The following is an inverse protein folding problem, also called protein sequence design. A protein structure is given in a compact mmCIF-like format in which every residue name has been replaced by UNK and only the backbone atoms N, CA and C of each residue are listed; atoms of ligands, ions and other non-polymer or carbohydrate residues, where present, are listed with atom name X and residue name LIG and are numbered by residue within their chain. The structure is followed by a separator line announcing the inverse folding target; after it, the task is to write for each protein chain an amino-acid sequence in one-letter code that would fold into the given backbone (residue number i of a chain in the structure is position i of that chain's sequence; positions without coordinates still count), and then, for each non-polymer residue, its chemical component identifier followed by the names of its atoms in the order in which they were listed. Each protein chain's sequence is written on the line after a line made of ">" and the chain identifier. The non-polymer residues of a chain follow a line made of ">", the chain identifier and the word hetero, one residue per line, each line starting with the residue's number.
data_IF_681865501309
#
_entry.id   IF_681865501309
#
_cell.length_a   1.000
_cell.length_b   1.000
_cell.length_c   1.000
_cell.angle_alpha   90.00
_cell.angle_beta   90.00
_cell.angle_gamma   90.00
#
_symmetry.space_group_name_H-M   'P 1'
#
loop_
_entity.id
_entity.type
_entity.pdbx_description
1 polymer ?
#
# COMPACT_ATOMS: atom_id res chain seq x y z
N UNK A 1 50.05 -10.33 -2.51
CA UNK A 1 49.16 -8.33 -2.12
C UNK A 1 48.14 -9.60 -1.40
N UNK A 2 46.99 -8.71 -1.24
CA UNK A 2 46.23 -9.35 -0.07
C UNK A 2 44.58 -9.81 -0.51
N UNK A 3 44.10 -11.22 -0.60
CA UNK A 3 43.20 -11.64 -1.02
C UNK A 3 41.81 -10.50 -0.51
N UNK A 4 41.03 -10.49 -1.59
CA UNK A 4 40.38 -9.63 -1.38
C UNK A 4 38.44 -10.58 -1.08
N UNK A 5 38.88 -11.44 -0.37
CA UNK A 5 37.22 -12.61 -0.01
C UNK A 5 35.91 -11.22 -0.46
N UNK A 6 35.36 -11.68 -1.24
CA UNK A 6 34.20 -11.21 -2.35
C UNK A 6 33.45 -12.51 -1.31
N UNK A 7 32.70 -11.16 -0.06
CA UNK A 7 31.89 -11.86 0.18
C UNK A 7 30.53 -12.34 0.18
N UNK A 8 30.48 -13.79 -0.57
CA UNK A 8 28.89 -14.06 -0.89
C UNK A 8 28.09 -14.09 0.20
N UNK A 9 27.23 -12.78 -0.24
CA UNK A 9 27.17 -12.16 0.93
C UNK A 9 24.63 -13.00 0.34
N UNK A 10 23.90 -13.70 1.34
CA UNK A 10 22.86 -14.71 0.78
C UNK A 10 21.91 -13.72 0.30
N UNK A 11 21.74 -14.91 -1.40
CA UNK A 11 20.33 -14.42 -1.86
C UNK A 11 18.95 -14.07 -0.54
N UNK A 12 18.38 -13.51 -0.45
CA UNK A 12 17.27 -12.85 0.17
C UNK A 12 16.07 -13.39 -0.75
N UNK A 13 15.63 -14.54 -0.83
CA UNK A 13 14.37 -15.42 -1.61
C UNK A 13 13.34 -14.84 -0.82
N UNK A 14 13.13 -13.61 -1.55
CA UNK A 14 11.80 -13.16 -1.38
C UNK A 14 11.05 -13.80 -2.06
N UNK A 15 9.86 -14.61 -1.38
CA UNK A 15 8.71 -16.00 -1.89
C UNK A 15 7.91 -15.45 -2.87
N UNK A 16 8.09 -15.59 -4.01
CA UNK A 16 6.78 -15.69 -5.05
C UNK A 16 6.47 -14.95 -6.08
N UNK A 17 6.01 -14.99 -7.21
CA UNK A 17 5.84 -16.78 -7.82
C UNK A 17 6.39 -16.96 -8.61
N UNK A 18 6.40 -18.51 -8.78
CA UNK A 18 7.54 -19.35 -9.97
C UNK A 18 7.34 -18.83 -11.41
N UNK A 19 8.81 -19.00 -11.90
CA UNK A 19 9.07 -18.84 -13.41
C UNK A 19 10.32 -20.34 -13.21
N UNK A 20 9.80 -20.81 -13.80
CA UNK A 20 10.71 -22.16 -14.23
C UNK A 20 11.45 -21.93 -15.25
N UNK A 21 13.21 -21.69 -14.81
CA UNK A 21 13.79 -21.57 -16.13
C UNK A 21 14.84 -22.97 -15.47
N UNK A 22 14.84 -24.07 -16.33
CA UNK A 22 15.55 -24.99 -16.61
C UNK A 22 17.13 -24.89 -17.76
N UNK A 23 17.98 -24.82 -16.53
CA UNK A 23 19.25 -24.34 -16.90
C UNK A 23 19.89 -25.85 -17.65
N UNK A 24 20.11 -25.15 -19.17
CA UNK A 24 20.59 -26.41 -20.11
C UNK A 24 21.74 -25.85 -20.74
N UNK A 25 22.83 -26.11 -19.78
CA UNK A 25 24.50 -25.79 -19.56
C UNK A 25 25.15 -26.56 -21.03
N UNK A 26 25.26 -25.94 -22.59
CA UNK A 26 26.13 -26.31 -23.28
C UNK A 26 25.57 -25.52 -24.72
N UNK A 27 27.40 -24.60 -24.89
CA UNK A 27 27.59 -24.82 -26.19
C UNK A 27 27.48 -23.12 -26.37
N UNK A 28 28.51 -22.46 -26.47
CA UNK A 28 29.00 -21.36 -27.87
C UNK A 28 28.06 -20.45 -28.05
N UNK A 29 28.36 -19.44 -28.54
CA UNK A 29 27.97 -18.44 -29.67
C UNK A 29 27.48 -17.25 -28.48
N UNK A 30 28.48 -16.18 -28.60
CA UNK A 30 28.25 -14.31 -29.13
C UNK A 30 28.12 -13.97 -30.29
N UNK A 31 27.72 -13.12 -30.87
CA UNK A 31 27.73 -11.77 -30.01
C UNK A 31 26.81 -11.04 -30.27
N UNK A 32 26.81 -9.45 -30.20
CA UNK A 32 26.28 -8.26 -30.64
C UNK A 32 24.60 -7.70 -29.80
N UNK A 33 25.01 -6.84 -29.49
CA UNK A 33 24.18 -5.35 -29.62
C UNK A 33 22.45 -5.66 -29.24
N UNK A 34 21.87 -5.27 -28.74
CA UNK A 34 20.74 -4.53 -28.72
C UNK A 34 20.35 -3.89 -27.38
N UNK A 35 21.15 -2.24 -27.46
CA UNK A 35 20.81 -0.95 -26.93
C UNK A 35 19.30 -0.63 -28.09
N UNK A 36 18.60 -1.23 -27.14
CA UNK A 36 17.30 -0.28 -28.20
C UNK A 36 16.10 0.07 -27.10
N UNK A 37 16.08 1.78 -27.38
CA UNK A 37 15.05 2.41 -26.62
C UNK A 37 13.49 2.22 -26.76
N UNK A 38 12.83 1.49 -25.90
CA UNK A 38 11.55 0.81 -25.88
C UNK A 38 11.03 2.35 -25.82
N UNK A 39 10.66 2.87 -27.34
CA UNK A 39 9.68 3.45 -27.87
C UNK A 39 8.12 3.00 -28.12
N UNK A 40 7.86 2.00 -27.00
CA UNK A 40 6.24 1.78 -26.98
C UNK A 40 5.16 2.38 -26.97
N UNK A 41 4.63 2.85 -27.94
CA UNK A 41 3.10 3.68 -28.08
C UNK A 41 2.16 2.27 -28.21
N UNK A 42 2.01 1.79 -27.21
CA UNK A 42 0.69 0.51 -27.27
C UNK A 42 -0.90 1.50 -27.26
N UNK A 43 -1.44 1.27 -28.58
CA UNK A 43 -2.71 1.77 -28.76
C UNK A 43 -3.31 0.72 -27.86
N UNK A 44 -4.72 0.82 -27.01
CA UNK A 44 -5.49 0.15 -26.87
C UNK A 44 -6.87 0.52 -26.81
N UNK A 45 -7.56 1.00 -27.74
CA UNK A 45 -9.05 0.84 -27.80
C UNK A 45 -10.32 0.24 -27.49
N UNK A 46 -10.81 0.09 -26.31
CA UNK A 46 -11.48 -0.79 -25.97
C UNK A 46 -12.95 -0.34 -25.44
N UNK A 47 -13.74 0.12 -26.42
CA UNK A 47 -15.01 0.50 -25.88
C UNK A 47 -16.11 -0.45 -25.41
N UNK A 48 -16.66 -0.47 -24.57
CA UNK A 48 -17.93 -0.79 -23.87
C UNK A 48 -19.12 -0.14 -23.38
N UNK A 49 -19.93 0.80 -23.87
CA UNK A 49 -21.54 0.94 -23.62
C UNK A 49 -21.99 -0.70 -23.26
N UNK A 50 -22.23 -0.89 -22.42
CA UNK A 50 -23.34 -1.43 -21.83
C UNK A 50 -24.46 -0.99 -20.84
N UNK A 51 -25.73 -0.89 -21.42
CA UNK A 51 -26.90 -0.04 -20.73
C UNK A 51 -27.74 -1.94 -20.14
N UNK A 52 -28.08 -1.35 -19.01
CA UNK A 52 -29.07 -2.35 -18.37
C UNK A 52 -29.93 -1.64 -17.41
N UNK A 53 -30.62 -1.54 -17.80
CA UNK A 53 -31.93 -1.28 -17.72
C UNK A 53 -32.74 -2.26 -16.47
N UNK A 54 -32.93 -1.91 -15.29
CA UNK A 54 -33.70 -2.98 -14.20
C UNK A 54 -34.83 -2.18 -13.47
N UNK A 55 -35.68 -1.64 -14.62
CA UNK A 55 -37.06 -1.77 -13.31
C UNK A 55 -37.79 -2.33 -13.30
N UNK A 56 -37.82 -3.26 -11.94
CA UNK A 56 -38.62 -3.51 -10.96
C UNK A 56 -39.17 -3.15 -9.85
N UNK A 57 -40.68 -2.88 -9.59
CA UNK A 57 -42.06 -3.43 -9.80
C UNK A 57 -42.31 -4.57 -8.88
N UNK A 58 -42.59 -3.98 -7.32
CA UNK A 58 -43.09 -5.47 -6.88
C UNK A 58 -43.64 -4.41 -5.55
N UNK A 59 -45.38 -4.13 -5.51
CA UNK A 59 -45.89 -3.61 -4.77
C UNK A 59 -46.17 -5.05 -3.65
N UNK A 60 -46.32 -5.14 -2.58
CA UNK A 60 -46.75 -6.51 -1.62
C UNK A 60 -47.63 -5.99 -0.39
N UNK A 61 -48.82 -6.39 -0.96
CA UNK A 61 -49.40 -5.70 0.41
C UNK A 61 -49.98 -6.93 1.52
N UNK A 62 -49.95 -6.98 2.17
CA UNK A 62 -50.05 -7.35 3.53
C UNK A 62 -51.34 -6.90 4.44
N UNK A 63 -52.51 -7.24 4.15
CA UNK A 63 -53.70 -7.05 5.35
C UNK A 63 -53.79 -8.12 6.32
N UNK A 64 -53.88 -7.71 7.70
CA UNK A 64 -54.16 -8.41 7.91
C UNK A 64 -54.28 -8.09 10.02
N UNK A 65 -54.98 -7.54 11.01
CA UNK A 65 -56.38 -8.49 10.65
C UNK A 65 -56.49 -9.10 12.21
N UNK A 66 -57.01 -8.51 13.30
CA UNK A 66 -57.47 -8.60 14.69
C UNK A 66 -56.67 -7.54 15.63
N UNK A 67 -57.68 -6.94 15.86
CA UNK A 67 -59.22 -7.46 16.86
C UNK A 67 -58.56 -6.98 18.21
N UNK A 68 -58.93 -6.07 19.26
CA UNK A 68 -58.81 -5.44 20.29
C UNK A 68 -60.20 -4.42 20.59
N UNK A 69 -61.22 -4.89 21.21
CA UNK A 69 -62.24 -4.23 21.77
C UNK A 69 -62.02 -3.41 22.98
N UNK A 70 -62.41 -2.07 23.60
CA UNK A 70 -62.32 -1.61 24.90
C UNK A 70 -62.24 -0.18 24.54
N UNK A 71 -63.99 0.15 24.47
CA UNK A 71 -64.37 0.51 25.92
C UNK A 71 -63.80 2.24 26.15
N UNK A 72 -64.86 3.18 25.79
CA UNK A 72 -66.09 3.48 26.51
C UNK A 72 -65.33 4.76 27.10
N UNK A 73 -66.25 5.96 26.49
CA UNK A 73 -65.60 7.57 27.44
C UNK A 73 -66.77 8.52 26.58
N UNK A 74 -68.06 8.91 26.80
CA UNK A 74 -68.77 9.46 26.08
C UNK A 74 -68.83 10.97 26.71
N UNK A 75 -69.16 12.29 25.44
CA UNK A 75 -69.10 13.65 26.47
C UNK A 75 -68.51 14.50 26.05
N UNK A 76 -68.81 15.63 24.67
CA UNK A 76 -70.01 16.55 24.39
C UNK A 76 -69.58 17.56 25.05
N UNK A 77 -70.01 18.79 23.47
CA UNK A 77 -70.44 20.22 24.16
C UNK A 77 -68.81 20.61 23.21
N UNK A 78 -68.56 21.41 21.79
CA UNK A 78 -69.32 22.88 22.02
C UNK A 78 -68.45 23.72 22.73
N UNK A 79 -68.11 24.88 21.15
CA UNK A 79 -67.10 25.72 21.12
C UNK A 79 -67.03 26.67 19.93
N UNK A 80 -67.67 27.71 19.20
CA UNK A 80 -67.58 28.36 18.49
C UNK A 80 -66.21 29.52 18.84
N UNK A 81 -65.41 29.57 17.79
CA UNK A 81 -65.51 31.39 17.15
C UNK A 81 -64.02 31.34 16.78
N UNK A 82 -64.13 31.58 15.10
CA UNK A 82 -63.96 33.19 14.43
C UNK A 82 -62.19 34.00 15.17
N UNK A 83 -61.40 33.48 13.66
CA UNK A 83 -60.70 34.53 13.11
C UNK A 83 -59.66 35.70 13.43
N UNK A 84 -58.39 35.47 13.38
CA UNK A 84 -58.08 36.35 12.03
C UNK A 84 -56.11 36.61 12.25
N UNK A 85 -55.70 36.19 11.18
CA UNK A 85 -54.18 37.01 10.50
C UNK A 85 -53.16 36.88 11.59
N UNK A 86 -52.61 36.74 10.39
CA UNK A 86 -51.03 36.57 10.85
C UNK A 86 -49.83 35.92 9.96
N UNK A 87 -49.76 35.87 9.01
CA UNK A 87 -48.22 35.03 8.46
C UNK A 87 -47.61 35.51 9.03
N UNK A 88 -46.33 34.73 8.86
CA UNK A 88 -45.02 34.75 8.95
C UNK A 88 -44.30 33.27 9.75
N UNK A 89 -43.61 32.67 8.72
CA UNK A 89 -42.41 32.26 9.10
C UNK A 89 -42.35 30.56 8.71
N UNK A 90 -42.40 30.14 8.03
CA UNK A 90 -41.71 28.69 7.27
C UNK A 90 -40.25 29.16 7.37
N UNK A 91 -40.42 29.00 8.85
CA UNK A 91 -38.38 29.25 9.02
C UNK A 91 -38.28 27.08 9.64
N UNK A 92 -38.06 26.89 8.11
CA UNK A 92 -37.45 25.39 8.08
C UNK A 92 -36.11 25.53 8.50
N UNK A 93 -36.18 25.61 9.88
CA UNK A 93 -34.78 25.60 10.77
C UNK A 93 -34.46 24.67 10.65
N UNK A 94 -33.43 24.28 9.77
CA UNK A 94 -32.39 23.14 9.39
C UNK A 94 -31.98 22.95 11.07
N UNK A 95 -33.02 22.33 11.57
CA UNK A 95 -32.08 21.64 13.22
C UNK A 95 -31.10 20.71 12.37
N UNK A 96 -30.03 21.22 12.63
CA UNK A 96 -28.59 20.08 12.88
C UNK A 96 -29.14 19.51 13.95
N UNK A 97 -28.94 18.19 13.40
CA UNK A 97 -29.37 17.17 14.25
C UNK A 97 -28.80 17.68 15.54
N UNK A 98 -29.65 17.06 16.73
CA UNK A 98 -29.48 16.85 17.86
C UNK A 98 -28.20 16.47 17.99
N UNK A 99 -27.01 16.94 18.55
CA UNK A 99 -25.65 16.32 19.08
C UNK A 99 -25.76 15.18 19.69
N UNK A 100 -26.26 14.00 19.24
CA UNK A 100 -26.42 12.88 19.87
C UNK A 100 -25.21 12.87 21.18
N UNK A 101 -25.27 12.26 22.30
CA UNK A 101 -24.20 12.14 23.46
C UNK A 101 -23.43 10.87 22.81
N UNK A 102 -22.29 11.19 22.56
CA UNK A 102 -20.84 10.73 22.25
C UNK A 102 -21.18 9.22 22.62
N UNK A 103 -21.46 8.67 23.79
CA UNK A 103 -21.66 7.43 24.64
C UNK A 103 -22.65 6.57 23.42
N UNK A 104 -24.09 7.60 23.11
CA UNK A 104 -24.87 6.57 21.91
C UNK A 104 -24.26 6.47 20.42
N UNK A 105 -23.27 7.29 20.70
CA UNK A 105 -22.84 6.95 18.68
C UNK A 105 -21.90 5.86 19.04
N UNK A 106 -20.65 6.05 19.83
CA UNK A 106 -19.97 4.89 20.34
C UNK A 106 -20.58 3.55 20.85
N UNK A 107 -21.55 3.32 20.81
CA UNK A 107 -22.74 1.95 21.62
C UNK A 107 -22.56 1.37 20.14
N UNK A 108 -22.53 1.78 18.88
CA UNK A 108 -22.31 1.37 17.83
C UNK A 108 -21.12 0.71 17.29
N UNK A 109 -19.92 1.11 18.20
CA UNK A 109 -18.29 0.91 17.77
C UNK A 109 -17.72 0.14 18.79
N UNK A 110 -18.58 -0.03 20.30
CA UNK A 110 -18.03 -0.86 20.96
C UNK A 110 -17.30 -2.01 20.70
N UNK A 111 -17.51 -2.51 19.56
CA UNK A 111 -17.05 -4.63 18.90
C UNK A 111 -15.08 -3.56 18.59
N UNK A 112 -14.98 -2.44 18.40
CA UNK A 112 -13.49 -2.21 18.91
C UNK A 112 -12.94 -2.92 19.86
N UNK A 113 -13.56 -3.00 21.02
CA UNK A 113 -12.74 -2.71 22.39
C UNK A 113 -12.41 -4.43 22.30
N UNK A 114 -12.74 -5.28 21.29
CA UNK A 114 -12.30 -6.76 21.09
C UNK A 114 -10.89 -6.93 20.76
N UNK A 115 -10.37 -7.44 21.40
CA UNK A 115 -8.91 -8.20 21.12
C UNK A 115 -8.57 -8.56 19.86
N UNK A 116 -7.62 -8.59 19.32
CA UNK A 116 -7.27 -8.21 17.97
C UNK A 116 -7.82 -9.78 17.25
N UNK A 117 -7.82 -11.10 17.69
CA UNK A 117 -8.49 -12.18 17.63
C UNK A 117 -9.57 -11.88 17.14
N UNK A 118 -10.77 -11.60 17.80
CA UNK A 118 -11.94 -11.04 17.52
C UNK A 118 -12.49 -10.22 16.80
N UNK A 119 -11.33 -9.09 16.94
CA UNK A 119 -11.57 -8.27 15.66
C UNK A 119 -11.84 -9.05 14.30
N UNK A 120 -10.58 -9.40 13.86
CA UNK A 120 -10.27 -9.84 12.84
C UNK A 120 -11.30 -11.39 12.28
N UNK A 121 -11.51 -12.17 13.15
CA UNK A 121 -12.22 -13.20 13.04
C UNK A 121 -13.80 -12.92 13.04
N UNK A 122 -14.33 -11.50 13.35
CA UNK A 122 -15.62 -11.33 13.46
C UNK A 122 -16.51 -11.24 12.26
N UNK A 123 -17.68 -12.28 11.94
CA UNK A 123 -18.44 -11.90 10.98
C UNK A 123 -19.36 -10.40 10.76
N UNK A 124 -19.51 -9.53 11.76
CA UNK A 124 -20.11 -8.18 11.87
C UNK A 124 -19.92 -7.38 11.08
N UNK A 125 -20.89 -7.63 9.98
CA UNK A 125 -20.73 -5.92 8.93
C UNK A 125 -19.68 -5.07 9.19
N UNK A 126 -20.06 -4.52 10.58
CA UNK A 126 -19.53 -2.97 10.89
C UNK A 126 -18.12 -3.26 11.37
N UNK A 127 -17.43 -4.12 11.63
CA UNK A 127 -16.22 -4.77 11.41
C UNK A 127 -15.54 -4.81 9.95
N UNK A 128 -16.26 -4.80 9.15
CA UNK A 128 -15.21 -4.89 7.83
C UNK A 128 -14.64 -4.25 7.16
N UNK A 129 -14.98 -3.19 6.89
CA UNK A 129 -14.10 -1.87 6.63
C UNK A 129 -12.36 -1.24 8.00
N UNK A 130 -13.30 -1.97 9.29
CA UNK A 130 -12.26 -2.02 10.07
C UNK A 130 -10.75 -2.53 10.22
N UNK A 131 -11.18 -4.03 9.90
CA UNK A 131 -10.03 -5.13 9.92
C UNK A 131 -9.55 -4.96 8.12
N UNK A 132 -9.97 -4.97 7.43
CA UNK A 132 -9.09 -4.08 6.07
C UNK A 132 -8.40 -3.10 6.09
N UNK A 133 -8.96 -1.79 7.12
CA UNK A 133 -7.80 -0.63 7.44
C UNK A 133 -6.70 -1.42 8.42
N UNK A 134 -7.06 -2.43 9.79
CA UNK A 134 -5.91 -2.50 10.23
C UNK A 134 -4.74 -3.01 9.45
N UNK A 135 -5.11 -4.19 8.97
CA UNK A 135 -4.68 -5.44 7.89
C UNK A 135 -3.96 -4.55 7.07
N UNK A 136 -4.22 -3.40 6.08
CA UNK A 136 -3.37 -2.09 5.46
C UNK A 136 -2.47 -1.58 5.91
N UNK A 137 -3.03 -1.40 7.46
CA UNK A 137 -1.95 -0.42 8.19
C UNK A 137 -0.51 -1.32 8.73
N UNK A 138 -1.21 -2.43 8.90
CA UNK A 138 0.12 -3.68 9.64
C UNK A 138 0.58 -3.92 8.00
N UNK A 139 0.59 -3.96 7.18
CA UNK A 139 1.21 -4.17 6.04
C UNK A 139 2.02 -3.43 5.59
N UNK A 140 1.66 -2.09 5.70
CA UNK A 140 2.25 -0.74 4.75
C UNK A 140 3.76 -0.68 6.04
N UNK A 141 3.55 -1.15 7.56
CA UNK A 141 4.35 -0.97 8.96
C UNK A 141 5.40 -2.08 8.06
N UNK A 142 5.23 -3.35 7.50
CA UNK A 142 6.09 -3.94 6.84
C UNK A 142 6.63 -3.64 5.63
N UNK A 143 6.00 -2.66 4.78
CA UNK A 143 6.71 -3.02 3.84
C UNK A 143 7.72 -1.54 4.00
N UNK A 144 7.25 -0.51 5.17
CA UNK A 144 8.51 0.30 5.62
C UNK A 144 9.20 -0.68 6.29
N UNK A 145 9.21 -1.37 6.85
CA UNK A 145 10.59 -2.45 7.31
C UNK A 145 11.26 -2.82 6.20
N UNK A 146 10.73 -3.59 4.85
CA UNK A 146 11.61 -3.94 3.59
C UNK A 146 11.89 -3.11 3.18
N UNK A 147 11.26 -1.53 3.11
CA UNK A 147 12.65 -0.44 2.53
C UNK A 147 13.56 -0.44 3.34
N UNK A 148 13.26 -0.13 4.22
CA UNK A 148 14.24 0.28 5.42
C UNK A 148 15.48 -1.05 5.23
N UNK A 149 15.35 -2.14 4.69
CA UNK A 149 16.34 -3.35 4.50
C UNK A 149 17.11 -3.06 3.17
N UNK A 150 16.17 -2.62 1.89
CA UNK A 150 16.92 -2.19 0.95
C UNK A 150 16.96 -1.24 0.65
N UNK A 151 17.08 -0.07 1.28
CA UNK A 151 17.71 1.36 1.75
C UNK A 151 19.33 1.05 2.01
N UNK A 152 18.96 0.02 3.35
CA UNK A 152 20.59 -0.28 3.64
C UNK A 152 21.25 -1.07 2.74
N UNK A 153 21.17 -2.06 1.97
CA UNK A 153 21.46 -3.21 1.05
C UNK A 153 21.83 -2.03 -0.02
N UNK A 154 21.38 -1.02 -0.47
CA UNK A 154 21.67 0.29 -1.39
C UNK A 154 22.78 0.89 -1.21
N UNK A 155 23.00 1.60 0.23
CA UNK A 155 24.01 2.26 0.81
C UNK A 155 25.28 1.42 0.88
N UNK A 156 25.03 0.27 1.25
CA UNK A 156 26.74 -0.32 1.58
C UNK A 156 26.99 -0.78 -0.02
N UNK A 157 26.01 -0.97 -0.86
CA UNK A 157 26.40 -0.97 -2.09
C UNK A 157 27.43 -0.02 -3.01
N UNK A 158 26.70 1.38 -2.76
CA UNK A 158 27.11 2.71 -2.76
C UNK A 158 28.43 3.10 -2.45
N UNK A 159 28.83 2.64 -1.12
CA UNK A 159 29.99 2.55 -0.20
C UNK A 159 30.81 1.66 -1.23
N UNK A 160 30.82 0.68 -1.73
CA UNK A 160 31.80 -0.49 -2.07
C UNK A 160 31.97 0.23 -3.34
N UNK A 161 31.08 0.82 -4.19
CA UNK A 161 31.31 1.04 -5.31
C UNK A 161 32.20 2.78 -4.97
N UNK A 162 32.11 3.04 -4.30
CA UNK A 162 32.89 4.72 -3.74
C UNK A 162 34.76 3.91 -3.11
N UNK A 163 34.27 2.74 -2.66
CA UNK A 163 35.70 1.63 -2.50
C UNK A 163 36.55 1.95 -3.73
N UNK A 164 35.95 0.81 -4.34
CA UNK A 164 36.15 0.17 -6.08
C UNK A 164 36.59 1.67 -6.98
N UNK A 165 35.80 2.61 -6.70
CA UNK A 165 36.32 4.04 -7.76
C UNK A 165 37.44 4.42 -7.44
N UNK A 166 37.51 4.69 -5.96
CA UNK A 166 39.00 5.05 -5.35
C UNK A 166 40.04 4.48 -5.73
N UNK A 167 39.92 3.25 -5.63
CA UNK A 167 41.24 2.51 -5.38
C UNK A 167 41.28 2.21 -6.88
N UNK A 168 40.46 2.02 -7.85
CA UNK A 168 40.46 1.91 -9.67
C UNK A 168 41.19 3.57 -9.98
N UNK A 169 41.18 4.94 -8.88
CA UNK A 169 41.57 5.76 -9.81
C UNK A 169 40.33 6.13 -10.76
N UNK A 170 38.89 5.92 -10.87
CA UNK A 170 37.85 6.39 -11.79
C UNK A 170 37.03 7.24 -11.07
N UNK A 171 36.19 7.65 -11.95
CA UNK A 171 35.25 8.76 -11.40
C UNK A 171 34.09 8.25 -10.23
N UNK A 172 33.88 9.05 -9.46
CA UNK A 172 32.88 8.88 -8.57
C UNK A 172 31.09 8.72 -9.10
N UNK A 173 30.92 9.20 -10.32
CA UNK A 173 29.94 9.37 -11.52
C UNK A 173 29.64 7.94 -11.60
N UNK A 174 28.33 7.70 -11.38
CA UNK A 174 28.27 5.74 -12.21
C UNK A 174 28.47 6.22 -13.18
N UNK A 175 27.72 6.65 -14.24
CA UNK A 175 27.77 7.08 -15.65
C UNK A 175 29.35 6.96 -16.38
N UNK A 176 29.78 7.68 -15.65
CA UNK A 176 31.12 8.09 -16.06
C UNK A 176 32.03 6.63 -15.36
N UNK A 177 32.17 6.45 -14.69
CA UNK A 177 33.18 4.68 -13.81
C UNK A 177 32.51 3.89 -15.13
N UNK A 178 31.25 3.89 -15.56
CA UNK A 178 30.75 2.62 -16.32
C UNK A 178 31.34 2.97 -17.49
N UNK A 179 31.85 4.01 -18.41
CA UNK A 179 32.18 4.05 -19.42
C UNK A 179 33.74 3.74 -18.82
N UNK A 180 34.32 4.30 -18.25
CA UNK A 180 35.95 4.27 -17.93
C UNK A 180 36.55 2.82 -17.79
N UNK A 181 35.55 1.95 -17.37
CA UNK A 181 35.64 0.18 -16.85
C UNK A 181 35.79 -0.34 -18.61
N UNK A 182 34.47 0.41 -19.25
CA UNK A 182 34.75 -0.27 -20.41
C UNK A 182 35.86 -0.03 -21.45
N UNK A 183 36.36 1.34 -20.84
CA UNK A 183 37.25 1.40 -22.18
C UNK A 183 38.67 0.76 -21.46
N UNK A 184 39.05 0.25 -20.17
CA UNK A 184 39.84 -0.36 -19.93
C UNK A 184 39.42 -1.71 -19.98
N UNK A 185 38.38 -2.36 -19.87
CA UNK A 185 38.16 -3.74 -20.61
C UNK A 185 38.74 -3.59 -21.81
N UNK A 186 38.81 -2.74 -22.71
CA UNK A 186 38.67 -2.76 -24.35
C UNK A 186 40.61 -2.90 -24.29
N UNK A 187 40.70 -1.92 -23.58
CA UNK A 187 42.37 -1.75 -23.63
C UNK A 187 43.17 -2.78 -23.31
N UNK A 188 42.84 -3.55 -22.07
CA UNK A 188 42.99 -4.84 -21.68
C UNK A 188 43.19 -6.14 -22.43
N UNK A 189 41.87 -6.03 -23.59
CA UNK A 189 41.37 -7.16 -24.28
C UNK A 189 42.42 -7.09 -25.63
N UNK A 190 42.25 -5.83 -25.98
CA UNK A 190 43.20 -5.43 -26.91
C UNK A 190 44.80 -5.61 -27.03
N UNK A 191 45.23 -5.89 -25.70
CA UNK A 191 46.79 -5.99 -24.96
C UNK A 191 46.94 -6.91 -24.48
N UNK A 192 46.28 -8.44 -24.99
CA UNK A 192 46.02 -9.99 -24.87
C UNK A 192 47.75 -10.66 -25.16
N UNK A 193 48.34 -11.05 -23.86
CA UNK A 193 49.51 -10.93 -24.03
C UNK A 193 49.37 -12.89 -24.30
N UNK A 194 50.70 -13.53 -25.16
CA UNK A 194 50.43 -14.94 -25.33
C UNK A 194 50.48 -15.54 -24.00
N UNK A 195 49.67 -16.65 -24.00
CA UNK A 195 49.39 -17.60 -22.65
C UNK A 195 50.63 -18.06 -21.81
N UNK A 196 51.56 -18.12 -22.77
CA UNK A 196 53.25 -18.29 -22.00
C UNK A 196 53.68 -17.45 -21.75
N UNK A 197 53.57 -16.20 -21.76
CA UNK A 197 54.25 -14.96 -21.75
C UNK A 197 53.77 -14.82 -20.30
N UNK A 198 54.82 -14.74 -19.07
CA UNK A 198 55.24 -14.35 -17.83
C UNK A 198 54.21 -12.67 -17.69
N UNK A 199 54.02 -12.06 -18.60
CA UNK A 199 53.24 -10.62 -18.17
C UNK A 199 50.97 -11.24 -18.06
N UNK A 200 51.22 -12.72 -19.35
CA UNK A 200 50.13 -13.42 -19.17
C UNK A 200 49.20 -13.27 -17.77
N UNK A 201 49.84 -13.54 -16.08
CA UNK A 201 49.56 -13.71 -15.06
C UNK A 201 49.11 -12.63 -14.51
N UNK A 202 49.51 -11.60 -14.76
CA UNK A 202 49.34 -9.89 -14.46
C UNK A 202 47.90 -9.45 -15.09
N UNK A 203 48.17 -9.38 -16.49
CA UNK A 203 46.93 -9.07 -17.22
C UNK A 203 45.69 -9.63 -16.80
N UNK A 204 45.80 -11.04 -16.69
CA UNK A 204 44.14 -11.79 -15.75
C UNK A 204 44.06 -11.57 -14.73
N UNK A 205 44.82 -11.12 -14.07
CA UNK A 205 44.49 -10.15 -12.37
C UNK A 205 43.80 -8.77 -12.76
N UNK A 206 44.67 -7.87 -13.79
CA UNK A 206 43.79 -7.00 -14.46
C UNK A 206 42.23 -6.67 -14.78
N UNK A 207 42.06 -8.03 -15.90
CA UNK A 207 40.78 -8.50 -16.55
C UNK A 207 39.88 -8.91 -15.26
N UNK A 208 40.40 -9.19 -14.80
CA UNK A 208 39.65 -9.95 -13.32
C UNK A 208 39.02 -8.49 -12.18
N UNK A 209 40.12 -7.80 -12.31
CA UNK A 209 40.00 -6.79 -11.23
C UNK A 209 38.57 -5.66 -12.15
N UNK A 210 38.93 -5.20 -13.14
CA UNK A 210 37.74 -4.75 -14.06
C UNK A 210 36.44 -5.33 -13.97
N UNK A 211 36.44 -7.14 -14.07
CA UNK A 211 35.35 -7.59 -14.46
C UNK A 211 34.29 -7.50 -12.85
N UNK A 212 35.47 -7.72 -11.64
CA UNK A 212 34.84 -7.28 -10.26
C UNK A 212 34.15 -6.41 -10.16
N UNK A 213 35.25 -4.84 -10.80
CA UNK A 213 34.45 -3.76 -10.32
C UNK A 213 32.97 -2.89 -11.92
N UNK A 214 33.08 -4.15 -12.67
CA UNK A 214 31.78 -4.07 -13.53
C UNK A 214 30.27 -4.78 -13.12
N UNK A 215 30.65 -5.81 -12.07
CA UNK A 215 30.11 -6.42 -10.96
C UNK A 215 29.29 -5.81 -10.09
N UNK A 216 30.14 -4.70 -9.25
CA UNK A 216 29.82 -3.73 -8.34
C UNK A 216 28.82 -2.79 -8.96
N UNK A 217 29.02 -2.36 -10.33
CA UNK A 217 28.71 -1.34 -10.76
C UNK A 217 26.99 -2.13 -11.01
N UNK A 218 27.08 -3.56 -11.61
CA UNK A 218 25.36 -4.17 -11.94
C UNK A 218 24.60 -4.24 -10.88
N UNK A 219 25.52 -4.34 -9.77
CA UNK A 219 24.87 -4.68 -8.18
C UNK A 219 24.03 -3.30 -7.85
N UNK A 220 25.05 -2.21 -7.96
CA UNK A 220 24.47 -0.69 -7.76
C UNK A 220 22.89 -0.33 -8.38
N UNK A 221 23.30 -0.63 -9.45
CA UNK A 221 22.07 -0.73 -10.55
C UNK A 221 20.72 -0.83 -10.18
N UNK A 222 20.97 -2.51 -9.72
CA UNK A 222 19.83 -3.50 -9.49
C UNK A 222 19.37 -3.05 -7.51
N UNK A 223 20.16 -2.53 -7.33
CA UNK A 223 19.92 -1.87 -5.61
C UNK A 223 19.53 -0.86 -5.74
N UNK A 224 19.14 0.35 -6.63
CA UNK A 224 18.67 1.29 -6.83
C UNK A 224 17.42 1.27 -7.75
N UNK A 225 17.23 -0.08 -8.50
CA UNK A 225 15.84 -0.32 -9.35
C UNK A 225 14.88 -0.61 -7.76
N UNK A 226 15.73 -1.50 -7.57
CA UNK A 226 14.82 -2.38 -6.21
C UNK A 226 14.32 -1.28 -5.15
N UNK A 227 14.83 -0.27 -4.50
CA UNK A 227 15.19 1.10 -3.61
C UNK A 227 13.78 1.63 -4.23
N UNK A 228 13.62 1.92 -5.55
CA UNK A 228 13.13 2.82 -6.28
C UNK A 228 11.12 2.37 -6.25
N UNK A 229 11.40 0.98 -6.37
CA UNK A 229 10.15 -0.57 -6.33
C UNK A 229 9.93 -0.56 -5.18
N UNK A 230 10.46 -0.77 -4.40
CA UNK A 230 10.28 -0.45 -2.56
C UNK A 230 9.50 0.73 -2.18
N UNK A 231 10.06 2.08 -2.94
CA UNK A 231 9.56 3.29 -2.12
C UNK A 231 7.99 3.25 -3.29
N UNK A 232 8.26 3.07 -4.00
CA UNK A 232 6.79 2.72 -4.87
C UNK A 232 5.85 1.71 -4.14
N UNK A 233 6.04 0.90 -3.80
CA UNK A 233 5.18 -0.14 -2.56
C UNK A 233 4.69 0.43 -1.38
N UNK A 234 5.55 1.26 -0.78
CA UNK A 234 4.97 2.13 0.03
C UNK A 234 4.01 3.10 0.01
N UNK A 235 4.26 3.74 -1.05
CA UNK A 235 3.13 4.69 -1.44
C UNK A 235 2.15 4.05 -1.98
N UNK A 236 1.86 3.05 -3.23
CA UNK A 236 1.00 2.27 -2.88
C UNK A 236 0.23 1.57 -1.50
N UNK A 237 0.61 1.52 -0.91
CA UNK A 237 0.40 1.06 0.48
C UNK A 237 -0.39 2.15 1.48
N UNK A 238 0.34 3.03 1.07
CA UNK A 238 0.13 4.41 2.43
C UNK A 238 -1.72 4.75 1.27
N UNK A 239 -2.42 3.91 0.25
CA UNK A 239 -3.45 4.82 0.13
C UNK A 239 -4.79 4.50 0.84
N UNK A 240 -4.68 2.87 1.65
CA UNK A 240 -5.08 2.55 2.35
C UNK A 240 -5.33 2.67 3.75
N UNK A 241 -4.88 3.82 4.53
CA UNK A 241 -4.16 3.84 5.38
C UNK A 241 -3.89 4.78 6.28
N UNK A 242 -4.85 5.64 5.53
CA UNK A 242 -4.97 7.54 5.17
C UNK A 242 -5.85 7.85 6.13
N UNK A 243 -5.98 9.19 6.95
CA UNK A 243 -6.90 9.34 8.19
C UNK A 243 -8.24 9.45 7.38
N UNK A 244 -8.22 9.63 6.05
CA UNK A 244 -9.68 9.69 5.24
C UNK A 244 -10.22 8.10 5.22
N UNK A 245 -9.25 6.91 5.00
CA UNK A 245 -9.86 5.72 5.14
C UNK A 245 -10.32 5.06 6.30
N UNK A 246 -9.77 5.84 7.45
CA UNK A 246 -10.09 5.14 8.35
C UNK A 246 -11.44 6.53 8.79
N UNK A 247 -11.63 7.28 8.59
CA UNK A 247 -13.00 8.23 8.66
C UNK A 247 -14.46 7.05 7.29
N UNK A 248 -13.75 6.90 6.63
CA UNK A 248 -14.52 5.42 5.36
C UNK A 248 -14.92 4.45 6.53
N UNK A 249 -13.86 3.98 7.00
CA UNK A 249 -14.07 2.53 7.93
C UNK A 249 -15.25 3.21 8.89
N UNK A 250 -15.06 4.17 9.60
CA UNK A 250 -16.40 4.40 10.63
C UNK A 250 -17.51 5.09 10.02
N UNK A 251 -17.38 5.65 8.98
CA UNK A 251 -18.92 5.67 8.23
C UNK A 251 -18.93 4.43 7.45
N UNK A 252 -18.55 3.55 6.45
CA UNK A 252 -19.00 2.04 6.33
C UNK A 252 -19.47 1.40 7.75
N UNK A 253 -18.91 1.54 8.90
CA UNK A 253 -19.41 0.58 9.82
C UNK A 253 -20.49 1.00 10.51
N UNK A 254 -20.92 2.56 10.16
CA UNK A 254 -22.07 2.92 10.67
C UNK A 254 -23.36 3.01 9.85
N UNK A 255 -23.17 3.23 8.91
CA UNK A 255 -23.87 2.55 7.32
C UNK A 255 -24.45 1.03 7.68
N UNK A 256 -23.59 0.12 7.90
CA UNK A 256 -23.48 -1.07 7.76
C UNK A 256 -25.26 -1.78 8.24
N UNK A 257 -25.45 -1.31 9.11
CA UNK A 257 -26.46 -1.63 10.24
C UNK A 257 -27.87 -0.72 9.53
N UNK A 258 -27.83 -0.27 8.61
CA UNK A 258 -29.30 0.56 7.91
C UNK A 258 -29.71 1.67 8.76
N UNK A 259 -28.94 2.37 9.81
CA UNK A 259 -28.67 3.68 10.28
C UNK A 259 -28.53 4.42 8.94
N UNK A 260 -29.61 5.31 8.37
CA UNK A 260 -29.42 5.90 6.89
C UNK A 260 -28.43 7.11 7.16
N UNK A 261 -28.26 7.26 5.75
CA UNK A 261 -26.95 7.54 5.26
C UNK A 261 -26.06 8.79 6.06
N UNK A 262 -25.08 8.21 7.26
CA UNK A 262 -24.03 8.67 7.40
C UNK A 262 -22.87 8.94 6.60
N UNK A 263 -22.54 10.27 6.92
CA UNK A 263 -21.13 10.85 6.03
C UNK A 263 -20.45 11.07 6.52
N UNK A 264 -19.32 11.61 6.32
CA UNK A 264 -17.87 11.89 6.83
C UNK A 264 -18.19 13.41 8.14
N UNK A 265 -18.91 14.16 7.52
CA UNK A 265 -19.85 15.62 8.07
C UNK A 265 -20.26 14.86 9.64
N UNK A 266 -20.40 13.59 9.63
CA UNK A 266 -21.67 13.04 10.45
C UNK A 266 -20.44 12.66 11.75
N UNK A 267 -19.39 11.97 11.44
CA UNK A 267 -18.45 11.63 12.21
C UNK A 267 -17.42 12.75 12.95
N UNK A 268 -17.87 12.96 14.34
CA UNK A 268 -16.92 13.78 14.90
C UNK A 268 -15.47 13.66 15.00
N UNK A 269 -14.77 14.91 15.83
CA UNK A 269 -13.27 14.71 16.54
C UNK A 269 -13.26 13.45 17.03
N UNK A 270 -14.04 13.72 18.14
CA UNK A 270 -14.32 13.25 18.70
C UNK A 270 -14.07 11.83 19.08
N UNK A 271 -14.87 11.19 17.87
CA UNK A 271 -15.60 9.83 17.34
C UNK A 271 -13.98 9.48 17.28
N UNK A 272 -13.64 9.92 15.96
CA UNK A 272 -12.22 9.83 15.15
C UNK A 272 -11.18 9.79 16.04
N UNK A 273 -10.81 10.44 16.95
CA UNK A 273 -9.44 10.12 17.83
C UNK A 273 -10.08 9.32 18.87
N UNK A 274 -11.28 8.93 19.53
CA UNK A 274 -11.48 7.47 19.74
C UNK A 274 -11.17 6.61 19.34
N UNK A 275 -11.47 6.48 17.92
CA UNK A 275 -11.48 5.06 16.65
C UNK A 275 -9.61 5.11 16.68
N UNK A 276 -9.31 6.61 16.58
CA UNK A 276 -7.57 6.41 16.36
C UNK A 276 -6.85 5.41 17.53
N UNK A 277 -7.49 6.37 18.49
CA UNK A 277 -7.17 5.29 19.94
C UNK A 277 -7.08 3.83 20.03
N UNK A 278 -8.38 3.36 19.41
CA UNK A 278 -8.31 1.80 19.03
C UNK A 278 -7.97 1.15 18.64
N UNK A 279 -7.69 1.91 17.48
CA UNK A 279 -6.72 1.21 16.13
C UNK A 279 -5.28 1.04 16.24
N UNK A 280 -4.90 2.33 17.07
CA UNK A 280 -3.80 2.46 17.03
C UNK A 280 -2.41 2.99 16.15
N UNK A 281 -3.72 4.10 15.61
CA UNK A 281 -3.11 5.34 14.73
C UNK A 281 -2.80 6.13 15.65
N UNK A 282 -1.60 6.54 14.82
CA UNK A 282 -0.26 7.83 15.75
C UNK A 282 0.51 7.20 16.28
N UNK A 283 0.49 7.58 17.53
CA UNK A 283 1.47 7.61 18.64
C UNK A 283 0.63 6.53 19.62
N UNK A 284 -1.05 6.21 19.33
CA UNK A 284 -1.67 5.10 20.18
C UNK A 284 -0.94 3.66 20.31
N UNK A 285 -1.49 3.17 21.24
CA UNK A 285 -0.88 1.36 21.06
C UNK A 285 -2.45 0.84 20.88
N UNK A 286 -2.78 -0.34 19.83
CA UNK A 286 -3.73 -0.40 20.11
C UNK A 286 -4.32 -1.80 18.75
N UNK A 287 -5.30 -1.95 17.74
CA UNK A 287 -5.36 -2.92 17.16
C UNK A 287 -4.45 -3.53 15.73
N UNK A 288 -3.72 -2.19 15.24
CA UNK A 288 -2.74 -2.35 14.50
C UNK A 288 -1.67 -2.91 14.78
N UNK A 289 -1.30 -2.87 16.03
CA UNK A 289 0.53 -3.36 16.59
C UNK A 289 0.22 -4.76 17.10
N UNK A 290 -1.53 -4.65 17.78
CA UNK A 290 -1.93 -6.10 18.16
C UNK A 290 -1.57 -6.88 16.87
N UNK A 291 -2.21 -6.57 15.70
CA UNK A 291 -2.33 -7.35 14.57
C UNK A 291 -1.16 -7.67 14.04
N UNK A 292 0.04 -6.31 13.86
CA UNK A 292 1.46 -6.61 13.20
C UNK A 292 2.24 -7.48 14.28
N UNK A 293 2.14 -7.69 15.76
CA UNK A 293 2.54 -8.58 16.63
C UNK A 293 2.48 -10.22 15.69
N UNK A 294 1.40 -10.47 15.20
CA UNK A 294 0.83 -11.80 15.02
C UNK A 294 1.58 -12.44 13.27
N UNK A 295 1.55 -11.27 12.70
CA UNK A 295 2.59 -11.43 11.63
C UNK A 295 4.10 -12.38 11.36
#
# INVERSE_FOLDING_TARGET
>A
MRLINVLTIASVAVMGPTLATTIDITGSQGPGAAWAAGNGNGGGNGGGNGGGGGNGGGNGGGNGGGGGNGGGGKSSERGSSHAHGGGKGLVSSSKRAPQRNLHSELKGLNSLKRNINGLMNSSDPKMAAFRDFVSASADLALTKEALAKVQSVYTQTSADFLRMTSDMGLSSDPSTAQAELDSQMAGLLASEPEANDPAYAEWAEDVAAVTDAQSVMTQLNEDWASLQDAESEVEGATAGTSEAAMMDAIVAAINSTGAGPVTEADVTPEMADWVAAQLGVGDSSGAIDAWQSTL
#
